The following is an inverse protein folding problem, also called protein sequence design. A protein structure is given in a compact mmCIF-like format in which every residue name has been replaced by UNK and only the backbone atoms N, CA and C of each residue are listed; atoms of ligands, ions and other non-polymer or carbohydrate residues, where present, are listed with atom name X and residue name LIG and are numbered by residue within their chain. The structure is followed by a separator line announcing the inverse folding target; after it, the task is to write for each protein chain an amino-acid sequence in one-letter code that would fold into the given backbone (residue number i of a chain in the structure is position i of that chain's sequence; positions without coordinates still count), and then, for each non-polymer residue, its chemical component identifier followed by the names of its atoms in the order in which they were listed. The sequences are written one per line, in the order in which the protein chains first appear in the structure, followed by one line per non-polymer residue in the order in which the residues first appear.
data_IF_158698556570
#
_entry.id   IF_158698556570
#
_cell.length_a   1.000
_cell.length_b   1.000
_cell.length_c   1.000
_cell.angle_alpha   90.00
_cell.angle_beta   90.00
_cell.angle_gamma   90.00
#
_symmetry.space_group_name_H-M   'P 1'
#
loop_
_entity.id
_entity.type
_entity.pdbx_description
1 polymer ?
#
# COMPACT_ATOMS: atom_id res chain seq x y z
N UNK A 1 -2.05 3.71 -11.96
CA UNK A 1 -2.19 4.67 -10.39
C UNK A 1 -1.27 5.79 -10.51
N UNK A 2 0.18 5.72 -10.37
CA UNK A 2 0.96 7.35 -10.00
C UNK A 2 0.20 8.46 -10.93
N UNK A 3 0.23 8.41 -12.20
CA UNK A 3 -0.34 9.22 -13.27
C UNK A 3 -1.53 9.26 -12.84
N UNK A 4 -2.89 8.90 -12.97
CA UNK A 4 -4.22 9.14 -12.68
C UNK A 4 -4.24 9.82 -11.16
N UNK A 5 -3.53 9.59 -10.26
CA UNK A 5 -3.35 9.97 -8.99
C UNK A 5 -2.84 11.18 -8.47
N UNK A 6 -1.59 11.38 -9.74
CA UNK A 6 -0.75 12.15 -9.33
C UNK A 6 -0.37 13.28 -10.53
N UNK A 7 -0.73 12.86 -11.37
CA UNK A 7 -0.08 13.43 -12.81
C UNK A 7 0.67 13.12 -13.30
N UNK A 8 1.96 12.28 -12.67
CA UNK A 8 3.13 11.81 -12.67
C UNK A 8 3.46 10.87 -13.68
N UNK A 9 4.23 10.40 -14.52
CA UNK A 9 4.71 9.07 -14.94
C UNK A 9 5.91 8.28 -13.69
N UNK A 10 5.31 7.29 -13.73
CA UNK A 10 6.36 6.53 -13.02
C UNK A 10 7.30 6.19 -13.67
N UNK A 11 8.73 6.94 -13.10
CA UNK A 11 9.60 6.92 -13.66
C UNK A 11 10.47 5.53 -12.98
N UNK A 12 10.07 4.76 -12.40
CA UNK A 12 11.27 3.09 -11.76
C UNK A 12 11.82 3.57 -10.69
N UNK A 13 11.79 4.65 -10.02
CA UNK A 13 12.52 4.95 -9.02
C UNK A 13 11.48 5.44 -8.22
N UNK A 14 10.27 5.66 -8.34
CA UNK A 14 9.54 6.51 -7.18
C UNK A 14 9.00 5.38 -6.43
N UNK A 15 9.35 5.90 -5.36
CA UNK A 15 8.91 5.14 -3.88
C UNK A 15 7.79 5.68 -2.85
N UNK A 16 7.14 7.02 -3.81
CA UNK A 16 6.22 7.49 -3.34
C UNK A 16 4.98 6.44 -2.62
N UNK A 17 4.84 5.39 -3.33
CA UNK A 17 3.12 4.64 -2.88
C UNK A 17 3.81 4.09 -1.99
N UNK A 18 4.82 3.61 -1.97
CA UNK A 18 5.97 2.88 -0.85
C UNK A 18 5.46 3.19 0.94
N UNK A 19 6.03 4.68 0.69
CA UNK A 19 6.12 5.73 1.72
C UNK A 19 4.70 5.40 2.31
N UNK A 20 3.79 5.59 1.33
CA UNK A 20 2.44 5.88 1.80
C UNK A 20 1.85 4.61 2.31
N UNK A 21 1.94 3.57 1.75
CA UNK A 21 1.60 2.21 2.55
C UNK A 21 2.23 2.07 3.72
N UNK A 22 3.38 2.51 4.03
CA UNK A 22 4.15 2.65 5.40
C UNK A 22 3.82 3.38 6.29
N UNK A 23 3.02 4.21 5.59
CA UNK A 23 2.56 5.66 6.97
C UNK A 23 0.83 4.77 7.04
N UNK A 24 0.05 4.39 6.18
CA UNK A 24 -1.42 3.73 6.15
C UNK A 24 -1.38 2.76 7.07
N UNK A 25 -0.18 1.78 6.96
CA UNK A 25 0.55 0.67 7.85
C UNK A 25 0.23 1.23 9.37
N UNK A 26 1.29 2.04 9.66
CA UNK A 26 1.64 2.64 10.95
C UNK A 26 0.11 3.24 11.85
N UNK A 27 -0.66 3.74 10.65
CA UNK A 27 -1.74 4.61 11.21
C UNK A 27 -3.14 3.53 11.68
N UNK A 28 -3.18 2.73 10.75
CA UNK A 28 -4.10 1.46 11.00
C UNK A 28 -4.03 0.35 11.99
N UNK A 29 -2.92 0.71 12.60
CA UNK A 29 -2.38 -0.79 13.19
C UNK A 29 -1.43 -1.59 12.96
N UNK A 30 -1.86 -1.68 11.25
CA UNK A 30 -0.81 -2.57 10.69
C UNK A 30 -0.02 -3.21 10.48
N UNK A 31 0.98 -2.71 11.18
CA UNK A 31 2.38 -1.98 11.10
C UNK A 31 3.51 -3.36 11.60
N UNK A 32 2.73 -5.03 11.65
CA UNK A 32 3.16 -6.13 11.90
C UNK A 32 4.08 -6.91 10.40
N UNK A 33 4.93 -7.33 10.78
CA UNK A 33 5.81 -8.35 10.00
C UNK A 33 4.70 -9.02 8.64
N UNK A 34 3.25 -9.52 8.95
CA UNK A 34 2.47 -9.93 8.43
C UNK A 34 1.13 -9.16 8.71
N UNK A 35 1.14 -7.81 7.06
CA UNK A 35 0.08 -7.37 8.12
C UNK A 35 -0.86 -7.94 6.91
N UNK A 36 -2.22 -7.60 7.67
CA UNK A 36 -3.35 -8.32 7.44
C UNK A 36 -4.54 -7.15 6.68
N UNK A 37 -4.85 -5.64 6.34
CA UNK A 37 -5.18 -5.01 6.35
C UNK A 37 -4.60 -4.71 4.73
N UNK A 38 -3.30 -4.36 4.79
CA UNK A 38 -3.05 -4.09 3.30
C UNK A 38 -1.45 -4.81 2.97
N UNK A 39 -2.16 -5.84 2.13
CA UNK A 39 -1.18 -7.05 1.72
C UNK A 39 0.13 -6.25 0.73
N UNK A 40 1.12 -7.14 0.35
CA UNK A 40 2.29 -6.77 -0.71
C UNK A 40 1.90 -7.96 -1.86
N UNK A 41 1.31 -7.57 -2.60
CA UNK A 41 1.57 -8.80 -3.77
C UNK A 41 2.57 -8.62 -4.70
N UNK A 42 3.94 -9.27 -4.58
CA UNK A 42 4.81 -9.09 -5.27
C UNK A 42 4.78 -8.61 -6.85
N UNK A 43 5.34 -7.78 -7.54
CA UNK A 43 4.83 -7.84 -8.95
C UNK A 43 3.78 -7.33 -9.67
N UNK A 44 2.19 -6.92 -8.32
CA UNK A 44 1.55 -7.05 -8.52
C UNK A 44 0.76 -5.40 -7.89
N UNK A 45 1.98 -5.39 -6.68
CA UNK A 45 1.25 -3.91 -5.74
C UNK A 45 0.67 -4.26 -4.40
N UNK A 46 -0.50 -3.64 -4.04
CA UNK A 46 -0.88 -3.96 -2.90
C UNK A 46 -2.62 -4.00 -2.90
N UNK A 47 -2.91 -5.08 -2.28
CA UNK A 47 -3.91 -5.44 -1.75
C UNK A 47 -4.73 -4.90 -0.88
N UNK A 48 -6.09 -4.09 -0.49
CA UNK A 48 -6.91 -3.80 0.58
C UNK A 48 -7.65 -5.27 0.54
N UNK A 49 -7.46 -6.42 1.86
CA UNK A 49 -7.99 -6.94 2.43
C UNK A 49 -9.30 -6.79 3.09
N UNK A 50 -10.52 -6.84 2.58
CA UNK A 50 -11.88 -6.71 3.07
C UNK A 50 -12.17 -7.80 4.52
N UNK A 51 -11.47 -8.89 4.63
CA UNK A 51 -12.09 -9.45 5.88
C UNK A 51 -11.51 -9.20 7.13
N UNK A 52 -9.83 -8.25 7.05
CA UNK A 52 -9.13 -7.73 8.15
C UNK A 52 -9.79 -6.39 8.49
N UNK A 53 -11.13 -5.89 8.28
CA UNK A 53 -11.61 -4.68 9.16
C UNK A 53 -13.05 -5.20 9.46
N UNK A 54 -13.94 -6.05 9.43
CA UNK A 54 -14.74 -6.60 10.20
C UNK A 54 -14.40 -6.72 11.24
N UNK A 55 -14.00 -6.45 12.87
CA UNK A 55 -14.09 -7.20 13.83
C UNK A 55 -15.18 -6.98 14.44
#
# INVERSE_FOLDING_TARGET
LTKTLRGIEYDGTDRTIDNRIVTLRKKLGDASCSPQKIITVRGKGYLLMPDAWNA
#
